data_IF_245835989715
#
_entry.id   IF_245835989715
#
_cell.length_a   1.000
_cell.length_b   1.000
_cell.length_c   1.000
_cell.angle_alpha   90.00
_cell.angle_beta   90.00
_cell.angle_gamma   90.00
#
_symmetry.space_group_name_H-M   'P 1'
#
loop_
_entity.id
_entity.type
_entity.pdbx_description
1 polymer ?
#
# COMPACT_ATOMS: atom_id res chain seq x y z
N UNK A 1 -11.35 6.16 0.25
CA UNK A 1 -10.91 4.71 0.38
C UNK A 1 -8.93 5.55 0.90
N UNK A 2 -8.78 4.21 1.78
CA UNK A 2 -7.00 4.52 2.29
C UNK A 2 -6.11 3.29 1.83
N UNK A 3 -5.34 3.63 0.99
CA UNK A 3 -4.28 2.12 0.99
C UNK A 3 -2.76 2.66 1.64
N UNK A 4 -2.22 1.37 1.93
CA UNK A 4 -0.98 1.28 2.81
C UNK A 4 -0.07 0.29 1.81
N UNK A 5 1.40 0.91 1.51
CA UNK A 5 2.03 0.69 0.60
C UNK A 5 3.07 0.88 1.64
N UNK A 6 4.35 0.03 1.85
CA UNK A 6 5.35 -0.13 2.35
C UNK A 6 6.46 0.12 0.92
N UNK A 7 7.15 1.42 1.06
CA UNK A 7 8.16 2.43 0.17
C UNK A 7 9.21 2.24 0.61
N UNK A 8 10.44 2.03 -0.24
CA UNK A 8 11.88 2.46 -0.35
C UNK A 8 12.39 3.76 0.50
N UNK A 9 11.48 4.80 0.20
CA UNK A 9 11.77 6.10 0.37
C UNK A 9 10.32 6.93 0.97
N UNK A 10 10.92 8.45 1.84
CA UNK A 10 9.77 9.11 1.40
C UNK A 10 9.10 10.14 0.48
N UNK A 11 9.98 10.00 -0.54
CA UNK A 11 9.87 10.98 -1.45
C UNK A 11 8.78 10.61 -2.26
N UNK A 12 7.91 11.35 -2.64
CA UNK A 12 6.80 10.72 -3.45
C UNK A 12 6.99 10.50 -4.62
N UNK A 13 7.98 11.43 -5.23
CA UNK A 13 8.19 11.41 -6.68
C UNK A 13 8.93 10.26 -7.30
N UNK A 14 10.28 9.84 -6.02
CA UNK A 14 10.81 8.55 -6.68
C UNK A 14 10.97 6.99 -5.94
N UNK A 15 10.33 7.59 -4.91
CA UNK A 15 9.79 6.33 -3.89
C UNK A 15 8.87 4.69 -4.85
N UNK A 16 9.78 4.18 -4.60
CA UNK A 16 8.67 2.86 -5.16
C UNK A 16 8.55 1.52 -3.63
N UNK A 17 7.64 0.82 -4.41
CA UNK A 17 7.42 -0.40 -3.16
C UNK A 17 8.52 -1.14 -3.11
N UNK A 18 8.33 -0.91 -1.55
CA UNK A 18 9.60 -2.03 -1.16
C UNK A 18 8.72 -3.93 -0.41
N UNK A 19 9.71 -4.42 0.03
CA UNK A 19 9.20 -5.57 1.01
C UNK A 19 8.56 -4.82 2.41
N UNK A 20 7.61 -5.59 3.11
CA UNK A 20 7.37 -5.15 4.21
C UNK A 20 8.61 -5.25 5.21
N UNK A 21 9.39 -6.25 5.42
CA UNK A 21 10.28 -6.14 6.03
C UNK A 21 11.35 -5.17 6.17
N UNK A 22 11.39 -4.82 4.63
CA UNK A 22 12.60 -3.64 4.26
C UNK A 22 12.09 -2.54 3.80
N UNK A 23 11.24 -2.20 4.39
CA UNK A 23 11.01 -0.73 3.47
C UNK A 23 11.27 0.32 4.18
N UNK A 24 11.41 1.75 4.34
CA UNK A 24 11.84 2.57 4.81
C UNK A 24 11.18 3.56 5.13
N UNK A 25 9.88 3.58 4.89
CA UNK A 25 8.27 4.28 5.83
C UNK A 25 7.50 3.24 4.80
N UNK A 26 6.49 3.67 5.10
CA UNK A 26 4.90 3.43 4.83
C UNK A 26 3.93 4.39 4.26
N UNK A 27 3.77 4.42 3.08
CA UNK A 27 2.90 5.03 2.15
C UNK A 27 1.61 5.08 2.57
N UNK A 28 0.70 6.25 3.00
CA UNK A 28 -0.63 6.47 3.29
C UNK A 28 -1.24 7.03 2.61
N UNK A 29 -1.98 6.34 1.30
CA UNK A 29 -2.53 7.39 0.44
C UNK A 29 -4.15 7.17 0.51
N UNK A 30 -4.48 8.25 1.13
CA UNK A 30 -6.18 8.68 0.85
C UNK A 30 -6.54 8.79 -0.55
N UNK A 31 -7.43 8.27 -1.42
CA UNK A 31 -8.84 8.33 -2.28
C UNK A 31 -9.75 8.67 -1.53
N UNK A 32 -10.20 9.93 -2.69
CA UNK A 32 -11.51 10.17 -2.72
C UNK A 32 -11.91 10.55 -4.45
N UNK A 33 -13.14 10.39 -4.38
CA UNK A 33 -14.12 10.33 -5.77
C UNK A 33 -12.75 9.30 -6.87
N UNK A 34 -12.09 8.39 -6.84
CA UNK A 34 -11.31 7.85 -7.59
C UNK A 34 -10.04 8.42 -8.06
N UNK A 35 -10.07 9.90 -6.97
CA UNK A 35 -8.27 10.48 -7.05
C UNK A 35 -7.28 10.96 -5.87
N UNK A 36 -6.38 10.62 -5.76
CA UNK A 36 -5.14 10.92 -4.35
C UNK A 36 -5.70 12.50 -4.44
N UNK A 37 -6.04 12.00 -2.95
CA UNK A 37 -6.24 13.72 -2.45
C UNK A 37 -4.86 13.73 -1.30
N UNK A 38 -4.57 12.77 -0.98
CA UNK A 38 -3.44 12.99 0.36
C UNK A 38 -2.06 11.56 0.24
N UNK A 39 -0.83 12.39 0.27
CA UNK A 39 -0.16 10.61 0.36
C UNK A 39 0.64 11.50 1.48
N UNK A 40 1.14 10.10 2.52
CA UNK A 40 1.35 10.89 4.27
C UNK A 40 2.68 9.91 4.02
N UNK A 41 3.72 10.43 4.87
CA UNK A 41 4.91 8.93 4.73
C UNK A 41 5.07 8.82 6.16
N UNK A 42 4.99 7.63 6.99
CA UNK A 42 4.75 7.24 8.13
C UNK A 42 6.34 6.23 7.99
N UNK A 43 6.97 6.39 9.56
CA UNK A 43 8.22 5.52 9.60
C UNK A 43 7.16 4.10 10.04
N UNK A 44 6.11 4.29 11.23
CA UNK A 44 5.40 2.93 11.46
C UNK A 44 4.63 2.74 11.28
N UNK A 45 3.65 2.04 10.89
CA UNK A 45 2.43 1.44 10.89
C UNK A 45 1.60 2.21 11.64
N UNK A 46 2.01 1.77 12.97
CA UNK A 46 1.18 2.25 14.52
C UNK A 46 1.17 3.78 14.56
N UNK A 47 2.08 4.48 13.59
CA UNK A 47 1.60 6.12 13.61
C UNK A 47 -0.05 6.61 12.93
N UNK A 48 -0.53 5.58 12.63
CA UNK A 48 -1.79 5.64 11.26
C UNK A 48 -2.84 5.25 12.16
N UNK A 49 -3.53 6.14 12.78
CA UNK A 49 -4.59 6.46 13.51
C UNK A 49 -6.29 6.35 12.75
N UNK A 50 -5.85 6.16 11.49
CA UNK A 50 -6.69 6.20 10.61
C UNK A 50 -7.23 4.32 10.08
N UNK A 51 -8.38 4.02 9.81
CA UNK A 51 -8.68 2.80 9.05
C UNK A 51 -7.90 2.48 8.15
N UNK A 52 -7.41 1.36 7.42
CA UNK A 52 -6.95 1.20 6.38
C UNK A 52 -7.70 0.31 5.79
N UNK A 53 -8.13 0.56 4.34
CA UNK A 53 -9.03 -0.33 3.73
C UNK A 53 -8.09 -1.60 3.30
N UNK A 54 -6.79 -1.36 2.75
CA UNK A 54 -6.19 -1.79 1.83
C UNK A 54 -4.21 -1.93 1.98
N UNK A 55 -4.29 -3.24 2.16
CA UNK A 55 -2.41 -3.10 2.19
C UNK A 55 -1.97 -3.93 0.73
N UNK A 56 -1.42 -3.11 0.31
CA UNK A 56 -0.37 -3.40 -1.29
C UNK A 56 1.05 -3.63 -1.04
N UNK A 57 1.22 -4.74 -1.03
CA UNK A 57 2.55 -5.68 -1.48
C UNK A 57 3.10 -6.21 -2.11
N UNK A 58 4.23 -6.18 -2.50
CA UNK A 58 5.09 -6.52 -3.94
C UNK A 58 5.25 -7.82 -4.71
N UNK A 59 4.67 -9.21 -2.82
CA UNK A 59 4.65 -10.11 -3.62
C UNK A 59 3.73 -10.97 -2.94
N UNK A 60 3.43 -11.71 -3.11
CA UNK A 60 2.67 -13.20 -2.67
C UNK A 60 3.33 -13.71 -1.29
N UNK A 61 4.85 -13.29 -1.14
CA UNK A 61 5.43 -13.70 -0.21
C UNK A 61 5.73 -12.80 1.15
N UNK A 62 4.86 -11.73 0.93
CA UNK A 62 5.20 -10.58 1.93
C UNK A 62 3.99 -10.99 3.60
N UNK A 63 4.60 -11.00 4.49
CA UNK A 63 3.86 -11.35 5.90
C UNK A 63 2.73 -10.27 6.03
N UNK A 64 1.32 -10.62 5.40
CA UNK A 64 0.22 -9.63 5.62
C UNK A 64 -0.69 -10.32 6.45
N UNK A 65 -0.60 -11.13 6.92
CA UNK A 65 -1.68 -12.15 7.86
C UNK A 65 -2.23 -10.78 9.39
N UNK A 66 -1.27 -9.73 9.35
CA UNK A 66 -1.29 -9.38 10.77
C UNK A 66 -2.49 -8.31 9.72
N UNK A 67 -2.74 -7.70 8.92
CA UNK A 67 -3.26 -6.77 8.35
C UNK A 67 -4.50 -7.48 7.75
N UNK A 68 -4.38 -8.82 7.69
CA UNK A 68 -5.82 -9.29 7.55
C UNK A 68 -6.55 -9.86 8.49
N UNK A 69 -6.04 -10.61 9.50
CA UNK A 69 -6.39 -10.72 10.94
C UNK A 69 -7.04 -9.10 11.63
N UNK A 70 -6.95 -7.99 10.85
CA UNK A 70 -7.37 -6.66 11.39
C UNK A 70 -8.64 -6.54 10.74
N UNK A 71 -8.88 -7.32 9.23
CA UNK A 71 -9.94 -7.41 8.27
C UNK A 71 -9.11 -5.80 7.33
N UNK A 72 -8.17 -5.60 7.06
CA UNK A 72 -7.83 -5.00 6.14
C UNK A 72 -7.69 -6.50 4.79
N UNK A 73 -8.00 -5.16 3.49
CA UNK A 73 -7.54 -6.19 2.58
C UNK A 73 -6.12 -6.39 1.97
N UNK A 74 -6.08 -7.80 1.89
CA UNK A 74 -4.07 -7.17 1.67
C UNK A 74 -3.92 -8.06 -0.28
N UNK A 75 -3.91 -6.70 -0.78
CA UNK A 75 -3.47 -7.22 -2.29
C UNK A 75 -1.59 -6.85 -2.83
N UNK A 76 -1.33 -7.48 -3.79
CA UNK A 76 -0.56 -7.93 -4.56
C UNK A 76 -0.34 -7.13 -5.84
N UNK A 77 0.86 -5.95 -6.14
CA UNK A 77 1.21 -5.50 -6.96
C UNK A 77 2.27 -6.07 -7.47
N UNK A 78 1.92 -6.93 -9.01
CA UNK A 78 2.73 -8.04 -9.62
C UNK A 78 3.82 -7.37 -10.89
N UNK A 79 3.51 -5.84 -11.14
CA UNK A 79 4.52 -5.53 -12.06
C UNK A 79 4.38 -3.46 -11.62
N UNK A 80 3.61 -2.89 -10.83
CA UNK A 80 3.89 -1.50 -10.41
C UNK A 80 5.16 -1.57 -9.50
N UNK A 81 4.88 -0.59 -9.52
CA UNK A 81 5.78 0.39 -8.46
C UNK A 81 5.66 1.10 -7.69
N UNK A 82 5.58 2.30 -8.31
CA UNK A 82 5.14 3.87 -8.19
C UNK A 82 3.64 4.00 -7.50
N UNK A 83 3.71 4.65 -6.62
CA UNK A 83 2.57 4.88 -5.53
C UNK A 83 1.08 5.21 -6.78
N UNK A 84 1.34 6.24 -7.95
CA UNK A 84 0.61 6.52 -8.74
C UNK A 84 0.21 4.82 -9.55
N UNK A 85 1.24 4.28 -10.35
CA UNK A 85 0.93 3.02 -10.98
C UNK A 85 0.19 2.12 -9.98
N UNK A 86 0.65 1.76 -8.88
CA UNK A 86 -0.59 0.80 -7.41
C UNK A 86 -1.87 1.36 -7.77
N UNK A 87 -2.38 2.68 -7.66
CA UNK A 87 -3.16 3.47 -7.44
C UNK A 87 -4.07 3.45 -8.50
N UNK A 88 -3.77 3.57 -10.13
CA UNK A 88 -4.13 3.15 -10.82
C UNK A 88 -4.54 1.77 -11.23
N UNK A 89 -4.15 0.66 -11.05
CA UNK A 89 -3.87 -0.95 -11.02
C UNK A 89 -5.12 -0.94 -9.82
N UNK A 90 -5.13 -0.86 -8.40
CA UNK A 90 -6.29 -0.61 -7.43
C UNK A 90 -7.96 -0.03 -8.11
N UNK A 91 -7.83 1.05 -8.95
CA UNK A 91 -8.70 1.69 -9.11
C UNK A 91 -9.37 0.72 -10.58
N UNK A 92 -9.00 0.24 -11.70
CA UNK A 92 -9.10 -0.97 -12.12
C UNK A 92 -9.26 -1.87 -11.89
N UNK A 93 -8.94 -2.26 -11.04
CA UNK A 93 -8.70 -4.00 -10.41
C UNK A 93 -7.66 -4.77 -10.55
N UNK A 94 -7.08 -3.96 -11.34
CA UNK A 94 -5.93 -4.69 -11.85
C UNK A 94 -4.64 -5.50 -10.62
N UNK A 95 -4.95 -5.16 -9.57
CA UNK A 95 -4.17 -5.71 -8.47
C UNK A 95 -4.66 -6.99 -7.94
N UNK A 96 -3.77 -8.01 -7.81
CA UNK A 96 -4.21 -9.25 -7.37
C UNK A 96 -4.67 -9.61 -5.73
N UNK A 97 -5.95 -10.22 -5.63
CA UNK A 97 -6.18 -11.01 -4.17
C UNK A 97 -4.68 -11.43 -3.50
N UNK A 98 -4.57 -11.22 -2.33
CA UNK A 98 -3.36 -11.87 -1.46
C UNK A 98 -4.03 -13.18 -1.39
N UNK A 99 -3.68 -14.56 -1.95
CA UNK A 99 -4.32 -15.65 -1.83
C UNK A 99 -3.77 -16.55 -1.20
N UNK A 100 -4.41 -17.43 -0.34
CA UNK A 100 -3.44 -18.37 0.33
C UNK A 100 -2.90 -19.83 -0.73
#
# INVERSE_FOLDING_TARGET
MTILIPVDSKNRDECIIASIEGNKAWAFVTLDEGKIVKVEFYERREDISVWIDAVVVINDLEYVWPFMDEGIIALVAPTQKSIDEIVEAFLFKDLHDFSI
#
